data_IF_046323638523
#
_entry.id   IF_046323638523
#
_cell.length_a   1.000
_cell.length_b   1.000
_cell.length_c   1.000
_cell.angle_alpha   90.00
_cell.angle_beta   90.00
_cell.angle_gamma   90.00
#
_symmetry.space_group_name_H-M   'P 1'
#
loop_
_entity.id
_entity.type
_entity.pdbx_description
1 polymer ?
#
# COMPACT_ATOMS: atom_id res chain seq x y z
N UNK A 1 -1.47 -6.60 -10.01
CA UNK A 1 -1.42 -6.03 -8.73
C UNK A 1 -0.95 -5.06 -8.36
N UNK A 2 -1.75 -4.32 -7.83
CA UNK A 2 -1.19 -3.31 -6.99
C UNK A 2 -1.81 -3.61 -5.71
N UNK A 3 -0.64 -3.33 -4.34
CA UNK A 3 -0.84 -3.80 -3.05
C UNK A 3 -0.20 -2.47 -2.61
N UNK A 4 -1.62 -1.66 -1.30
CA UNK A 4 -0.81 -1.22 -0.06
C UNK A 4 -0.05 -1.71 0.31
N UNK A 5 0.78 -1.30 1.26
CA UNK A 5 2.28 -1.76 1.64
C UNK A 5 1.42 -1.51 3.84
N UNK A 6 0.67 -0.83 4.34
CA UNK A 6 1.08 -0.48 5.71
C UNK A 6 -0.90 -0.59 5.66
N UNK A 7 -1.04 -1.67 6.86
CA UNK A 7 -3.00 -1.89 6.87
C UNK A 7 -3.07 -3.18 5.84
N UNK A 8 -1.79 -3.27 4.56
CA UNK A 8 -2.13 -4.61 3.53
C UNK A 8 -1.29 -5.92 3.83
N UNK A 9 0.16 -5.17 3.48
CA UNK A 9 0.89 -6.10 3.89
C UNK A 9 1.51 -6.58 5.09
N UNK A 10 1.58 -5.08 6.03
CA UNK A 10 2.41 -5.61 7.41
C UNK A 10 1.35 -4.84 8.46
N UNK A 11 1.74 -4.93 9.26
CA UNK A 11 0.67 -4.51 10.51
C UNK A 11 1.32 -2.75 10.43
N UNK A 12 -0.54 -2.20 11.29
CA UNK A 12 0.37 -0.96 11.65
C UNK A 12 0.30 -0.72 13.17
N UNK A 13 0.97 0.47 13.35
CA UNK A 13 1.45 0.54 14.95
C UNK A 13 0.12 1.38 15.62
N UNK A 14 -0.11 1.37 16.18
CA UNK A 14 -1.12 2.19 17.36
C UNK A 14 -0.15 3.27 17.62
N UNK A 15 -0.42 4.62 17.21
CA UNK A 15 -0.27 5.71 18.02
C UNK A 15 -0.55 5.74 19.66
N UNK A 16 0.35 5.82 20.24
CA UNK A 16 0.88 6.11 22.05
C UNK A 16 -0.90 7.11 22.65
N UNK A 17 -0.82 8.20 21.70
CA UNK A 17 -2.11 9.25 21.98
C UNK A 17 -3.12 9.16 21.76
N UNK A 18 -3.66 8.69 20.06
CA UNK A 18 -4.58 8.58 19.79
C UNK A 18 -4.89 7.21 19.63
N UNK A 19 -4.45 6.39 19.66
CA UNK A 19 -4.85 4.81 19.42
C UNK A 19 -4.99 4.48 17.83
N UNK A 20 -4.91 5.52 16.95
CA UNK A 20 -5.05 5.10 15.65
C UNK A 20 -3.60 4.50 14.74
N UNK A 21 -4.19 3.69 13.74
CA UNK A 21 -2.88 2.71 13.43
C UNK A 21 -2.07 3.82 12.88
N UNK A 22 -1.08 3.62 12.32
CA UNK A 22 0.03 4.60 11.42
C UNK A 22 0.97 3.75 11.00
N UNK A 23 2.13 3.83 10.19
CA UNK A 23 3.24 3.17 9.67
C UNK A 23 4.20 3.21 10.57
N UNK A 24 4.57 1.84 10.83
CA UNK A 24 5.73 1.40 11.08
C UNK A 24 7.03 2.92 10.91
N UNK A 25 7.79 3.02 11.41
CA UNK A 25 9.05 4.18 11.81
C UNK A 25 10.38 3.64 11.75
N UNK A 26 10.31 2.21 12.35
CA UNK A 26 11.42 1.93 12.47
C UNK A 26 11.48 0.10 12.52
N UNK A 27 12.51 -0.73 11.91
CA UNK A 27 12.83 -1.91 11.35
C UNK A 27 12.67 -2.83 12.24
N UNK A 28 12.64 -2.44 13.91
CA UNK A 28 12.34 -3.72 14.74
C UNK A 28 10.52 -4.06 14.72
N UNK A 29 9.80 -2.53 14.33
CA UNK A 29 8.06 -2.67 14.74
C UNK A 29 7.58 -3.48 13.49
N UNK A 30 8.60 -3.86 12.31
CA UNK A 30 7.93 -4.30 11.21
C UNK A 30 7.38 -5.60 11.25
N UNK A 31 5.91 -5.78 11.04
CA UNK A 31 5.52 -7.59 10.97
C UNK A 31 4.52 -8.02 10.37
N UNK A 32 4.64 -8.65 9.47
CA UNK A 32 3.30 -9.02 8.17
C UNK A 32 2.49 -8.92 8.69
N UNK A 33 1.16 -9.06 8.51
CA UNK A 33 -0.18 -9.13 9.13
C UNK A 33 -0.34 -10.39 8.69
N UNK A 34 -1.06 -11.28 9.31
CA UNK A 34 -1.77 -12.57 9.17
C UNK A 34 -2.34 -13.07 7.54
N UNK A 35 -1.89 -13.92 6.95
CA UNK A 35 -2.22 -14.10 5.60
C UNK A 35 -1.35 -13.44 4.24
N UNK A 36 -0.52 -12.48 5.10
CA UNK A 36 -0.41 -11.60 3.37
C UNK A 36 0.29 -12.25 2.77
N UNK A 37 1.67 -12.98 3.70
CA UNK A 37 2.51 -13.79 2.42
C UNK A 37 1.71 -14.41 1.71
N UNK A 38 1.14 -15.64 2.17
CA UNK A 38 0.18 -16.75 1.39
C UNK A 38 -0.47 -15.92 0.16
N UNK A 39 -1.31 -14.81 0.45
CA UNK A 39 -2.09 -14.14 -0.39
C UNK A 39 -1.24 -13.42 -1.52
N UNK A 40 -0.20 -13.10 -1.11
CA UNK A 40 0.98 -12.56 -2.41
C UNK A 40 1.35 -13.36 -2.92
N UNK A 41 1.77 -14.80 -2.40
CA UNK A 41 2.07 -16.41 -3.03
C UNK A 41 0.75 -16.99 -3.97
N UNK A 42 -0.23 -16.80 -3.38
CA UNK A 42 -1.56 -16.70 -4.41
C UNK A 42 -0.99 -15.80 -5.76
N UNK A 43 -1.60 -14.82 -5.45
CA UNK A 43 -1.42 -13.83 -6.87
C UNK A 43 -0.12 -14.15 -7.71
N UNK A 44 1.25 -14.57 -6.69
CA UNK A 44 2.18 -14.78 -8.05
C UNK A 44 1.93 -16.08 -8.83
N UNK A 45 1.32 -16.91 -8.21
CA UNK A 45 1.12 -18.38 -8.71
C UNK A 45 0.20 -18.16 -10.08
N UNK A 46 -1.08 -17.38 -9.95
CA UNK A 46 -1.63 -16.77 -10.77
C UNK A 46 -1.40 -15.89 -11.59
N UNK A 47 0.03 -15.80 -11.98
CA UNK A 47 0.76 -15.03 -13.04
C UNK A 47 0.63 -13.13 -12.66
N UNK A 48 0.14 -12.73 -11.54
CA UNK A 48 -0.18 -11.42 -11.41
C UNK A 48 1.61 -10.61 -11.03
N UNK A 49 1.67 -9.89 -11.86
CA UNK A 49 2.85 -8.91 -11.95
C UNK A 49 2.17 -7.90 -10.34
N UNK A 50 3.48 -8.09 -9.39
CA UNK A 50 2.98 -7.85 -7.85
C UNK A 50 3.66 -5.90 -7.57
N UNK A 51 3.28 -5.43 -7.74
CA UNK A 51 3.54 -4.33 -7.54
C UNK A 51 3.22 -3.44 -5.98
N UNK A 52 3.78 -3.23 -5.16
CA UNK A 52 3.61 -2.01 -4.02
C UNK A 52 4.11 -0.90 -4.46
N UNK A 53 2.67 -0.17 -3.33
CA UNK A 53 2.03 1.23 -3.96
C UNK A 53 1.64 1.92 -2.91
N UNK A 54 3.07 2.91 -2.04
CA UNK A 54 2.69 3.12 -0.45
C UNK A 54 2.78 4.54 -0.17
N UNK A 55 1.63 5.34 0.34
CA UNK A 55 1.98 6.69 1.01
C UNK A 55 2.94 6.87 2.12
N UNK A 56 3.99 7.15 2.53
CA UNK A 56 4.97 7.33 3.47
C UNK A 56 5.61 8.94 4.02
N UNK A 57 4.27 9.56 4.35
CA UNK A 57 4.74 10.89 4.73
C UNK A 57 5.87 11.38 5.64
N UNK A 58 6.24 10.29 6.30
CA UNK A 58 6.84 10.58 7.89
C UNK A 58 8.16 11.02 7.16
N UNK A 59 9.09 11.26 6.34
CA UNK A 59 10.07 12.16 5.88
C UNK A 59 10.06 13.35 5.63
N UNK A 60 8.58 13.77 5.20
CA UNK A 60 8.15 15.05 4.59
C UNK A 60 8.11 15.99 6.03
N UNK A 61 7.53 14.93 7.03
CA UNK A 61 7.18 15.35 8.43
C UNK A 61 8.32 15.41 9.34
N UNK A 62 9.42 15.45 9.02
CA UNK A 62 10.51 15.38 9.41
C UNK A 62 10.98 14.44 10.99
N UNK A 63 9.69 12.91 10.43
CA UNK A 63 9.62 12.51 11.89
C UNK A 63 11.27 11.25 11.75
N UNK A 64 10.99 10.68 10.62
CA UNK A 64 12.09 9.74 10.45
C UNK A 64 12.58 9.90 8.87
N UNK A 65 13.68 9.88 8.62
CA UNK A 65 14.59 10.23 7.79
C UNK A 65 14.14 8.99 5.96
N UNK A 66 14.62 9.57 4.79
CA UNK A 66 14.25 8.73 3.67
C UNK A 66 15.33 7.26 3.52
N UNK A 67 16.42 7.52 4.50
CA UNK A 67 16.84 6.57 4.63
C UNK A 67 16.01 5.10 5.01
N UNK A 68 15.87 5.83 6.53
CA UNK A 68 14.89 4.97 7.57
C UNK A 68 13.76 4.96 6.70
N UNK A 69 12.93 5.27 6.45
CA UNK A 69 12.08 4.95 5.28
C UNK A 69 11.92 3.78 4.50
N UNK A 70 13.32 3.81 3.94
CA UNK A 70 13.82 2.57 3.21
C UNK A 70 14.15 1.14 3.45
N UNK A 71 14.85 1.57 4.72
CA UNK A 71 15.33 0.35 5.69
C UNK A 71 13.39 -0.29 5.70
N UNK A 72 12.42 0.76 6.62
CA UNK A 72 11.63 -0.16 7.06
C UNK A 72 11.08 -0.57 5.49
N UNK A 73 11.40 -0.32 4.69
CA UNK A 73 10.57 -0.73 3.38
C UNK A 73 11.35 -2.09 2.98
N UNK A 74 12.71 -2.23 3.06
CA UNK A 74 13.58 -3.38 2.83
C UNK A 74 13.37 -4.57 3.66
N UNK A 75 12.73 -4.15 5.11
CA UNK A 75 12.02 -5.48 5.78
C UNK A 75 11.11 -5.66 5.73
N UNK A 76 10.21 -5.01 5.12
CA UNK A 76 8.84 -5.72 5.28
C UNK A 76 9.28 -6.66 3.59
N UNK A 77 10.39 -6.11 2.42
CA UNK A 77 10.97 -7.63 1.28
C UNK A 77 11.14 -8.37 1.66
N UNK A 78 12.25 -8.07 2.84
CA UNK A 78 12.65 -9.37 4.03
C UNK A 78 12.00 -10.48 4.29
N UNK A 79 10.95 -10.17 4.87
CA UNK A 79 10.14 -10.71 5.72
C UNK A 79 9.13 -11.82 4.50
N UNK A 80 8.76 -11.09 3.68
CA UNK A 80 7.96 -11.60 2.01
C UNK A 80 8.70 -12.60 1.72
N UNK A 81 9.94 -12.47 1.37
CA UNK A 81 11.43 -13.48 1.09
C UNK A 81 11.23 -14.48 1.78
N UNK A 82 11.61 -14.40 3.25
CA UNK A 82 11.69 -15.43 4.11
C UNK A 82 10.29 -16.11 3.88
N UNK A 83 8.94 -15.55 3.61
CA UNK A 83 8.07 -16.64 2.97
C UNK A 83 8.03 -17.24 1.79
N UNK A 84 9.09 -16.68 0.91
CA UNK A 84 9.03 -17.62 -0.37
C UNK A 84 8.99 -16.63 -1.68
N UNK A 85 8.30 -15.34 -0.91
CA UNK A 85 7.30 -14.35 -1.86
C UNK A 85 8.23 -12.95 -1.91
N UNK A 86 8.14 -12.13 -3.70
CA UNK A 86 8.61 -11.39 -4.16
C UNK A 86 7.64 -10.47 -4.61
N UNK A 87 7.94 -8.80 -4.42
CA UNK A 87 6.92 -7.63 -5.13
C UNK A 87 7.92 -8.02 -6.66
N UNK A 88 7.70 -7.59 -7.61
CA UNK A 88 7.86 -6.86 -8.59
C UNK A 88 8.52 -5.66 -8.81
N UNK A 89 7.89 -4.92 -8.06
CA UNK A 89 7.91 -3.55 -8.13
C UNK A 89 7.56 -2.82 -6.91
N UNK A 90 8.17 -1.38 -6.13
CA UNK A 90 7.67 -0.55 -5.27
C UNK A 90 8.08 0.60 -5.67
N UNK A 91 6.75 1.44 -5.37
CA UNK A 91 6.52 2.39 -5.23
C UNK A 91 6.52 3.33 -3.88
N UNK A 92 7.00 3.99 -3.48
CA UNK A 92 6.42 4.94 -2.33
C UNK A 92 6.98 6.10 -2.38
N UNK A 93 5.56 7.05 -1.91
CA UNK A 93 5.41 8.61 -2.15
C UNK A 93 6.09 8.88 -0.74
N UNK A 94 7.15 9.68 -0.92
CA UNK A 94 7.17 10.55 0.75
C UNK A 94 7.06 12.01 0.76
N UNK A 95 6.30 12.41 -0.30
CA UNK A 95 5.30 13.96 -0.01
C UNK A 95 4.42 14.15 0.90
N UNK A 96 4.19 15.27 1.11
CA UNK A 96 3.14 15.47 1.97
C UNK A 96 2.68 17.18 1.56
N UNK A 97 1.22 17.17 1.52
CA UNK A 97 1.01 18.54 1.27
C UNK A 97 1.39 19.83 2.24
N UNK A 98 1.25 19.22 3.43
CA UNK A 98 1.85 19.97 4.82
C UNK A 98 3.34 19.29 5.31
N UNK A 99 3.64 19.42 4.39
CA UNK A 99 5.19 18.90 5.21
C UNK A 99 6.20 19.76 5.17
N UNK A 100 6.93 19.83 6.38
CA UNK A 100 7.83 20.81 6.99
C UNK A 100 9.43 20.77 6.20
N UNK A 101 9.51 19.15 5.26
CA UNK A 101 10.95 19.38 4.63
C UNK A 101 10.47 19.45 3.53
N UNK A 102 11.23 20.64 2.95
CA UNK A 102 10.84 21.57 1.59
C UNK A 102 10.41 21.07 -0.03
N UNK A 103 11.55 19.92 0.29
CA UNK A 103 12.07 19.10 -0.94
C UNK A 103 10.33 17.50 -1.25
N UNK A 104 10.07 17.99 0.05
CA UNK A 104 9.08 16.95 0.00
C UNK A 104 7.52 17.65 0.22
N UNK A 105 7.72 18.80 0.96
CA UNK A 105 6.65 19.75 0.83
C UNK A 105 5.70 19.67 -0.28
N UNK A 106 4.76 20.22 -0.67
CA UNK A 106 3.77 20.40 -1.52
C UNK A 106 3.04 19.21 -2.27
N UNK A 107 2.14 19.60 -3.52
CA UNK A 107 1.16 18.59 -4.25
C UNK A 107 2.40 18.08 -5.04
N UNK A 108 2.12 16.50 -5.19
CA UNK A 108 3.31 15.55 -6.25
C UNK A 108 1.94 14.48 -6.78
N UNK A 109 2.09 14.07 -7.83
CA UNK A 109 0.93 13.13 -8.91
C UNK A 109 1.03 11.96 -8.11
N UNK A 110 2.25 11.67 -7.48
CA UNK A 110 2.65 10.03 -6.96
C UNK A 110 1.96 9.78 -4.98
N UNK A 111 1.34 10.68 -5.01
CA UNK A 111 0.60 11.00 -3.69
C UNK A 111 -1.16 10.31 -3.73
N UNK A 112 -1.14 8.80 -3.35
CA UNK A 112 -2.60 8.70 -3.16
C UNK A 112 -3.07 9.32 -2.74
N UNK A 113 -4.96 9.83 -2.87
CA UNK A 113 -5.47 9.31 -3.94
C UNK A 113 -5.29 10.04 -5.12
N UNK A 114 -4.06 10.50 -5.87
CA UNK A 114 -3.02 10.49 -7.10
C UNK A 114 -2.94 9.62 -7.75
N UNK A 115 -3.42 9.13 -9.02
CA UNK A 115 -2.87 7.64 -9.94
C UNK A 115 -1.41 7.77 -10.17
N UNK A 116 -0.82 8.70 -9.76
CA UNK A 116 0.75 8.86 -10.13
C UNK A 116 1.53 7.45 -10.15
N UNK A 117 1.83 6.50 -8.61
CA UNK A 117 2.33 5.81 -8.69
C UNK A 117 2.32 4.34 -9.17
N UNK A 118 0.48 4.54 -9.98
CA UNK A 118 -0.31 3.32 -10.74
C UNK A 118 0.43 3.48 -11.91
N UNK A 119 0.12 4.34 -12.37
CA UNK A 119 0.59 5.21 -13.86
C UNK A 119 2.03 4.90 -14.50
N UNK A 120 2.63 5.19 -13.13
CA UNK A 120 4.18 5.20 -13.85
C UNK A 120 5.03 3.56 -13.54
N UNK A 121 4.25 2.54 -12.79
CA UNK A 121 3.89 1.40 -12.64
C UNK A 121 3.24 0.57 -13.90
N UNK A 122 2.70 0.57 -14.66
CA UNK A 122 1.24 1.00 -15.73
C UNK A 122 2.05 1.08 -16.91
N UNK A 123 3.07 2.09 -17.13
CA UNK A 123 4.15 2.44 -18.22
C UNK A 123 5.30 1.50 -18.40
N UNK A 124 5.93 1.16 -16.79
CA UNK A 124 6.83 0.49 -16.75
C UNK A 124 7.54 -1.04 -17.18
N UNK A 125 6.28 -1.12 -16.47
CA UNK A 125 5.56 -3.07 -16.64
C UNK A 125 4.71 -3.21 -17.99
N UNK A 126 4.36 -2.73 -18.09
CA UNK A 126 2.73 -2.51 -19.53
C UNK A 126 1.94 -3.27 -18.78
N UNK A 127 1.54 -3.07 -17.87
CA UNK A 127 0.10 -3.52 -17.29
C UNK A 127 -0.71 -3.18 -18.20
N UNK A 128 -1.90 -3.79 -18.02
CA UNK A 128 -3.35 -3.55 -18.33
C UNK A 128 -3.95 -2.91 -16.98
N UNK A 129 -4.47 -1.26 -17.44
CA UNK A 129 -4.78 -0.96 -16.47
C UNK A 129 -6.83 -1.63 -15.98
N UNK A 130 -7.45 -1.91 -16.93
CA UNK A 130 -8.52 -2.96 -16.46
C UNK A 130 -8.48 -3.72 -16.29
N UNK A 131 -7.45 -4.94 -16.52
CA UNK A 131 -7.49 -6.50 -15.68
C UNK A 131 -6.44 -6.72 -14.45
N UNK A 132 -6.04 -4.99 -14.03
CA UNK A 132 -5.25 -4.77 -12.43
C UNK A 132 -6.45 -4.49 -11.54
N UNK A 133 -5.91 -4.43 -10.43
CA UNK A 133 -6.38 -4.46 -8.92
C UNK A 133 -5.73 -3.51 -8.14
N UNK A 134 -5.90 -2.45 -7.60
CA UNK A 134 -5.74 -2.23 -6.46
C UNK A 134 -6.25 -2.59 -5.34
N UNK A 135 -5.35 -2.92 -4.29
CA UNK A 135 -5.61 -3.32 -3.09
C UNK A 135 -5.30 -2.31 -2.25
N UNK A 136 -5.93 -1.80 -1.10
CA UNK A 136 -5.74 -0.95 0.09
C UNK A 136 -6.89 -0.89 1.18
N UNK A 137 -6.20 -0.27 2.28
CA UNK A 137 -7.33 -0.27 3.43
C UNK A 137 -7.52 1.21 3.59
N UNK A 138 -7.26 2.21 2.84
CA UNK A 138 -7.61 3.91 2.81
C UNK A 138 -8.49 4.00 1.64
N UNK A 139 -9.52 5.39 2.29
CA UNK A 139 -9.77 5.71 0.58
C UNK A 139 -8.67 6.31 -0.24
N UNK A 140 -7.69 6.80 0.16
CA UNK A 140 -6.99 6.94 -0.95
C UNK A 140 -6.51 5.98 -2.06
N UNK A 141 -6.27 4.86 -1.21
CA UNK A 141 -6.31 3.43 -2.15
C UNK A 141 -7.19 3.41 -2.99
N UNK A 142 -8.43 3.68 -2.42
CA UNK A 142 -9.54 3.37 -3.48
C UNK A 142 -9.49 4.65 -4.63
N UNK A 143 -9.82 5.44 -4.11
CA UNK A 143 -8.92 7.10 -4.89
C UNK A 143 -8.47 6.63 -6.10
N UNK A 144 -7.08 6.06 -6.24
CA UNK A 144 -5.59 6.47 -6.44
C UNK A 144 -6.27 4.57 -7.58
N UNK A 145 -6.86 3.93 -7.44
CA UNK A 145 -7.33 2.73 -8.30
C UNK A 145 -8.44 3.42 -9.49
N UNK A 146 -9.58 3.78 -8.54
CA UNK A 146 -10.24 4.15 -9.68
C UNK A 146 -9.96 5.52 -10.49
N UNK A 147 -8.69 5.91 -9.89
CA UNK A 147 -8.80 6.83 -10.98
C UNK A 147 -7.52 6.73 -11.90
N UNK A 148 -6.77 5.42 -11.72
CA UNK A 148 -6.02 5.10 -12.90
C UNK A 148 -6.71 4.36 -13.57
N UNK A 149 -8.26 3.73 -13.93
CA UNK A 149 -8.98 2.88 -13.95
C UNK A 149 -8.57 1.55 -13.99
N UNK A 150 -8.44 1.08 -12.32
CA UNK A 150 -8.16 0.11 -12.31
C UNK A 150 -9.39 -0.99 -11.65
N UNK A 151 -9.44 -2.10 -11.28
CA UNK A 151 -10.58 -2.38 -10.16
C UNK A 151 -9.97 -2.27 -8.68
N UNK A 152 -10.90 -2.18 -8.00
CA UNK A 152 -10.72 -1.69 -6.30
C UNK A 152 -11.13 -2.67 -5.05
N UNK A 153 -10.13 -3.17 -4.54
CA UNK A 153 -10.40 -3.96 -3.21
C UNK A 153 -10.33 -3.11 -1.82
N UNK A 154 -10.76 -2.94 -1.41
CA UNK A 154 -10.90 -2.68 0.66
C UNK A 154 -10.69 -3.44 1.15
N UNK A 155 -9.79 -3.72 1.96
CA UNK A 155 -9.44 -4.15 3.08
C UNK A 155 -9.66 -3.56 4.27
N UNK A 156 -10.69 -4.18 5.44
CA UNK A 156 -11.40 -3.53 6.63
C UNK A 156 -10.72 -3.47 7.44
N UNK A 157 -9.27 -2.45 7.20
CA UNK A 157 -8.54 -2.44 8.69
C UNK A 157 -9.50 -2.01 9.64
N UNK A 158 -8.99 -2.15 10.92
CA UNK A 158 -9.62 -1.20 12.29
C UNK A 158 -8.77 -0.35 12.27
N UNK A 159 -7.47 -0.55 12.41
CA UNK A 159 -6.62 0.33 12.95
C UNK A 159 -6.37 1.80 11.37
N UNK A 160 -6.80 1.61 10.35
CA UNK A 160 -6.80 2.72 9.49
C UNK A 160 -8.59 3.02 9.37
N UNK A 161 -9.62 2.66 9.71
CA UNK A 161 -10.66 3.09 9.97
C UNK A 161 -11.09 5.09 9.61
N UNK A 162 -10.09 5.51 10.45
CA UNK A 162 -10.11 6.65 10.90
C UNK A 162 -9.72 7.50 9.27
N UNK A 163 -9.68 6.70 8.58
CA UNK A 163 -8.45 6.91 6.94
C UNK A 163 -9.64 6.64 5.81
N UNK A 164 -11.09 6.12 6.27
CA UNK A 164 -12.36 6.03 5.24
C UNK A 164 -13.34 6.62 5.46
N UNK A 165 -13.19 8.27 4.99
CA UNK A 165 -14.06 9.28 5.29
C UNK A 165 -14.68 9.67 4.03
N UNK A 166 -14.38 9.67 3.10
CA UNK A 166 -14.58 9.84 1.60
C UNK A 166 -15.70 9.55 0.84
N UNK A 167 -15.65 8.40 1.51
CA UNK A 167 -16.90 7.50 0.55
C UNK A 167 -16.89 7.11 -0.42
N UNK A 168 -15.62 6.92 -1.00
CA UNK A 168 -15.50 5.78 -2.29
C UNK A 168 -15.70 4.36 -2.39
N UNK A 169 -16.52 4.01 -3.40
CA UNK A 169 -17.14 2.97 -3.34
C UNK A 169 -15.89 2.16 -4.56
N UNK A 170 -15.46 0.70 -3.64
CA UNK A 170 -14.52 -0.46 -3.97
C UNK A 170 -15.17 -1.10 -4.95
N UNK A 171 -14.95 -1.74 -5.69
CA UNK A 171 -15.71 -3.01 -6.41
C UNK A 171 -15.79 -4.00 -5.43
N UNK A 172 -14.82 -4.43 -4.10
CA UNK A 172 -14.93 -5.68 -3.28
C UNK A 172 -14.22 -4.97 -2.15
N UNK A 173 -14.85 -5.54 -1.49
CA UNK A 173 -14.83 -5.65 0.40
C UNK A 173 -14.36 -6.78 1.31
N UNK A 174 -13.16 -7.11 1.72
CA UNK A 174 -12.49 -8.25 2.69
C UNK A 174 -11.90 -7.38 3.66
N UNK A 175 -12.40 -8.34 4.50
CA UNK A 175 -11.80 -8.44 5.78
C UNK A 175 -10.39 -8.29 6.17
N UNK A 176 -9.07 -8.97 5.33
CA UNK A 176 -8.02 -10.02 5.14
C UNK A 176 -7.61 -9.18 3.81
N UNK A 177 -6.11 -9.58 3.09
CA UNK A 177 -5.69 -9.55 2.30
C UNK A 177 -6.19 -11.42 1.65
N UNK A 178 -5.66 -11.82 2.48
CA UNK A 178 -5.82 -13.67 2.07
C UNK A 178 -8.03 -14.00 1.34
N UNK A 179 -8.54 -13.56 2.05
CA UNK A 179 -10.04 -13.50 2.14
C UNK A 179 -9.88 -12.79 0.97
N UNK A 180 -9.64 -11.47 0.93
CA UNK A 180 -10.04 -10.81 -0.65
C UNK A 180 -9.63 -11.52 -1.14
N UNK A 181 -8.38 -11.64 -1.55
CA UNK A 181 -7.89 -12.55 -2.61
C UNK A 181 -8.31 -13.84 -3.28
N UNK A 182 -9.12 -14.83 -2.16
CA UNK A 182 -9.94 -16.00 -2.36
C UNK A 182 -11.00 -16.01 -2.99
N UNK A 183 -11.66 -14.58 -2.88
CA UNK A 183 -12.83 -14.46 -3.55
C UNK A 183 -12.58 -13.79 -4.70
N UNK A 184 -11.39 -13.36 -4.95
CA UNK A 184 -11.64 -13.00 -6.63
C UNK A 184 -11.02 -13.76 -7.70
N UNK A 185 -11.75 -13.52 -8.68
CA UNK A 185 -11.72 -13.86 -9.87
C UNK A 185 -10.25 -13.82 -10.55
N UNK A 186 -9.94 -15.00 -10.22
CA UNK A 186 -7.97 -14.50 -10.26
C UNK A 186 -7.88 -15.77 -11.96
N UNK A 187 -8.23 -15.04 -13.06
CA UNK A 187 -8.33 -15.54 -14.58
C UNK A 187 -6.89 -15.46 -15.18
#
# INVERSE_FOLDING_TARGET
MFLDRDGVINELIADPITGRGESPLRVEDVRLLPGAAAAVALLARAGYVLVCVSNQPAAAKATVSLAGLRDVHERVIELLAREGVRLDRSYLCPHHPEGVVAELAGACDCRKPRPGMLDAACDALALDRGGSWMVGDTDADIGAGLAAGCRTLMIRNSGSAHKRLQGFHADAIADSLIDGIERLPLD
#
